data_IF_990848768238
#
_entry.id   IF_990848768238
#
_cell.length_a   1.000
_cell.length_b   1.000
_cell.length_c   1.000
_cell.angle_alpha   90.00
_cell.angle_beta   90.00
_cell.angle_gamma   90.00
#
_symmetry.space_group_name_H-M   'P 1'
#
loop_
_entity.id
_entity.type
_entity.pdbx_description
1 polymer ?
#
# COMPACT_ATOMS: atom_id res chain seq x y z
N UNK A 1 -2.61 4.84 -7.75
CA UNK A 1 -3.64 4.07 -7.85
C UNK A 1 -4.88 4.52 -8.67
N UNK A 2 -5.45 2.83 -9.27
CA UNK A 2 -6.37 2.42 -9.56
C UNK A 2 -7.56 2.79 -8.68
N UNK A 3 -7.40 2.06 -7.47
CA UNK A 3 -8.21 1.73 -6.38
C UNK A 3 -7.33 1.08 -5.12
N UNK A 4 -7.94 2.00 -4.05
CA UNK A 4 -7.71 2.01 -2.72
C UNK A 4 -8.47 1.46 -1.76
N UNK A 5 -8.86 0.17 -1.32
CA UNK A 5 -9.51 -0.03 -0.18
C UNK A 5 -8.98 0.15 0.78
N UNK A 6 -9.40 0.55 2.21
CA UNK A 6 -9.24 0.97 3.59
C UNK A 6 -9.88 -0.05 4.47
N UNK A 7 -9.37 -0.65 5.19
CA UNK A 7 -9.51 -1.36 6.69
C UNK A 7 -9.27 -0.61 7.67
N UNK A 8 -10.26 -0.71 8.46
CA UNK A 8 -10.28 -0.15 9.72
C UNK A 8 -10.26 -0.81 10.77
N UNK A 9 -9.51 -0.77 12.02
CA UNK A 9 -9.68 -1.71 13.00
C UNK A 9 -8.61 -2.54 12.98
N UNK A 10 -7.59 -2.19 12.36
CA UNK A 10 -6.02 -3.50 11.95
C UNK A 10 -5.54 -3.04 13.58
N UNK A 11 -4.95 -4.32 14.31
CA UNK A 11 -4.06 -4.28 15.33
C UNK A 11 -2.16 -4.37 14.78
N UNK A 12 -1.15 -3.73 15.29
CA UNK A 12 -0.12 -4.07 14.78
C UNK A 12 0.65 -4.04 16.02
N UNK A 13 1.22 -5.29 15.80
CA UNK A 13 2.16 -5.65 16.86
C UNK A 13 3.27 -6.03 16.61
N UNK A 14 4.73 -5.44 16.82
CA UNK A 14 5.58 -5.14 16.55
C UNK A 14 6.73 -5.06 17.73
N UNK A 15 8.38 -4.78 17.73
CA UNK A 15 9.22 -4.60 18.41
C UNK A 15 9.88 -3.59 17.86
N UNK A 16 9.60 -2.75 19.01
CA UNK A 16 10.69 -1.30 18.63
C UNK A 16 11.43 -0.93 20.22
N UNK A 17 12.63 -0.55 20.16
CA UNK A 17 13.59 -0.02 21.16
C UNK A 17 13.34 -1.23 22.43
N UNK A 18 13.67 -2.53 21.69
CA UNK A 18 14.03 -3.83 22.68
C UNK A 18 11.90 -3.73 23.22
N UNK A 19 11.21 -2.97 23.12
CA UNK A 19 9.58 -3.43 23.84
C UNK A 19 8.64 -3.97 23.01
N UNK A 20 7.62 -4.31 22.70
CA UNK A 20 6.83 -4.71 22.36
C UNK A 20 5.83 -4.03 22.01
N UNK A 21 5.09 -3.55 21.06
CA UNK A 21 4.36 -2.01 20.76
C UNK A 21 3.14 -2.48 20.31
N UNK A 22 1.86 -2.52 20.56
CA UNK A 22 0.71 -2.55 19.83
C UNK A 22 0.13 -1.29 19.68
N UNK A 23 -0.25 -0.54 18.05
CA UNK A 23 -0.92 0.35 18.24
C UNK A 23 -2.37 0.04 16.69
N UNK A 24 -3.03 0.74 17.10
CA UNK A 24 -4.38 0.54 16.17
C UNK A 24 -4.21 1.71 15.26
N UNK A 25 -4.24 0.70 13.85
CA UNK A 25 -3.95 1.40 12.66
C UNK A 25 -4.90 0.96 11.05
N UNK A 26 -4.71 1.97 10.25
CA UNK A 26 -5.33 1.31 9.37
C UNK A 26 -4.92 0.84 7.67
N UNK A 27 -5.45 -0.37 7.50
CA UNK A 27 -4.37 -0.88 6.40
C UNK A 27 -4.81 -0.44 5.27
N UNK A 28 -4.19 -0.07 4.06
CA UNK A 28 -4.30 0.73 2.73
C UNK A 28 -3.60 -0.45 1.49
N UNK A 29 -4.85 -0.99 0.77
CA UNK A 29 -4.30 -2.13 0.15
C UNK A 29 -4.76 -1.48 -1.13
N UNK A 30 -3.86 -1.18 -2.25
CA UNK A 30 -3.66 -0.63 -3.37
C UNK A 30 -3.28 -0.82 -4.54
N UNK A 31 -4.45 -1.40 -5.79
CA UNK A 31 -4.23 -2.00 -6.93
C UNK A 31 -3.59 -0.57 -7.71
N UNK A 32 -2.03 -1.14 -8.93
CA UNK A 32 -1.70 -0.19 -9.04
C UNK A 32 -1.25 -0.65 -10.53
N UNK A 33 -0.38 0.13 -11.37
CA UNK A 33 0.76 -0.18 -12.26
C UNK A 33 1.87 -0.50 -12.08
N UNK A 34 2.94 -1.88 -11.72
CA UNK A 34 3.98 -1.83 -11.46
C UNK A 34 5.21 -0.54 -11.75
N UNK A 35 4.52 -0.19 -12.81
CA UNK A 35 5.36 1.58 -13.49
C UNK A 35 5.05 2.89 -12.35
N UNK A 36 4.27 2.94 -11.61
CA UNK A 36 3.82 3.91 -10.61
C UNK A 36 4.50 3.91 -9.02
N UNK A 37 4.75 1.74 -9.10
CA UNK A 37 5.56 1.67 -7.75
C UNK A 37 6.35 2.90 -6.86
N UNK A 38 7.79 3.40 -7.60
CA UNK A 38 8.61 4.74 -6.97
C UNK A 38 7.60 5.72 -6.86
N UNK A 39 6.73 6.24 -8.26
CA UNK A 39 5.70 7.55 -7.22
C UNK A 39 5.04 7.42 -6.00
N UNK A 40 4.67 6.18 -6.08
CA UNK A 40 3.37 6.04 -4.69
C UNK A 40 4.55 5.61 -3.25
N UNK A 41 5.52 5.21 -3.68
CA UNK A 41 6.58 4.94 -2.17
C UNK A 41 6.82 6.11 -1.96
N UNK A 42 7.62 7.05 -2.82
CA UNK A 42 7.72 8.37 -2.61
C UNK A 42 6.77 9.42 -2.08
N UNK A 43 5.47 9.33 -2.46
CA UNK A 43 4.04 9.65 -2.28
C UNK A 43 3.90 9.71 -0.81
N UNK A 44 3.34 8.76 -0.02
CA UNK A 44 3.52 7.89 0.85
C UNK A 44 4.83 8.38 1.81
N UNK A 45 5.97 8.00 1.92
CA UNK A 45 6.85 8.53 2.42
C UNK A 45 6.97 10.30 2.92
N UNK A 46 6.55 10.87 2.08
CA UNK A 46 6.70 12.17 2.32
C UNK A 46 5.03 12.66 2.57
N UNK A 47 4.04 12.03 2.90
CA UNK A 47 2.85 12.13 3.59
C UNK A 47 2.61 11.73 4.96
N UNK A 48 3.05 10.32 5.10
CA UNK A 48 2.85 10.23 6.65
C UNK A 48 3.77 10.03 7.88
N UNK A 49 3.01 9.70 8.83
CA UNK A 49 3.86 10.30 9.87
C UNK A 49 4.82 9.45 10.33
N UNK A 50 5.11 8.93 10.40
CA UNK A 50 5.87 7.67 10.96
C UNK A 50 7.32 7.99 9.86
N UNK A 51 8.33 8.32 10.36
CA UNK A 51 9.78 7.68 9.58
C UNK A 51 9.76 6.94 8.72
N UNK A 52 8.99 5.78 9.02
CA UNK A 52 9.29 4.63 8.38
C UNK A 52 8.06 3.67 8.05
N UNK A 53 7.16 4.38 7.69
CA UNK A 53 5.98 3.50 7.23
C UNK A 53 6.41 2.42 6.33
N UNK A 54 5.12 1.11 6.99
CA UNK A 54 5.25 -0.14 5.89
C UNK A 54 4.90 -0.04 4.87
N UNK A 55 5.84 -0.31 3.60
CA UNK A 55 5.15 0.03 2.11
C UNK A 55 5.61 -1.33 1.29
N UNK A 56 4.61 -2.02 1.36
CA UNK A 56 5.18 -3.34 0.25
C UNK A 56 3.89 -3.67 -1.04
N UNK A 57 4.69 -4.10 -2.07
CA UNK A 57 4.17 -4.84 -2.93
C UNK A 57 4.05 -5.88 -3.47
N UNK A 58 2.48 -6.68 -3.60
CA UNK A 58 2.65 -8.08 -3.94
C UNK A 58 2.14 -8.34 -5.24
N UNK A 59 2.57 -8.84 -5.89
CA UNK A 59 2.38 -9.64 -7.35
C UNK A 59 1.35 -10.48 -7.71
N UNK A 60 0.19 -10.20 -8.12
CA UNK A 60 -0.92 -11.59 -7.73
C UNK A 60 -0.69 -12.37 -9.51
N UNK A 61 -0.21 -13.36 -8.55
CA UNK A 61 -0.09 -14.57 -9.94
C UNK A 61 -0.98 -14.46 -11.06
N UNK A 62 -2.32 -13.98 -11.04
CA UNK A 62 -3.29 -13.92 -11.91
C UNK A 62 -4.34 -13.06 -11.57
N UNK A 63 -5.00 -12.93 -12.44
CA UNK A 63 -6.10 -11.25 -12.53
C UNK A 63 -6.68 -11.68 -13.50
N UNK A 64 -8.19 -11.05 -13.79
CA UNK A 64 -8.60 -10.89 -14.97
C UNK A 64 -8.33 -9.93 -15.98
N UNK A 65 -8.07 -10.14 -17.46
CA UNK A 65 -7.54 -9.27 -18.36
C UNK A 65 -8.37 -8.07 -18.60
N UNK A 66 -9.26 -7.98 -17.96
CA UNK A 66 -10.71 -6.75 -18.00
C UNK A 66 -9.93 -5.93 -17.04
N UNK A 67 -10.10 -5.89 -15.78
CA UNK A 67 -9.23 -5.64 -14.50
C UNK A 67 -8.02 -4.93 -14.83
N UNK A 68 -7.00 -6.06 -15.16
CA UNK A 68 -5.43 -5.36 -15.58
C UNK A 68 -5.33 -4.29 -16.43
N UNK A 69 -6.01 -4.10 -17.52
CA UNK A 69 -6.48 -3.56 -18.43
C UNK A 69 -7.17 -2.01 -17.95
N UNK A 70 -8.27 -2.01 -17.23
CA UNK A 70 -8.33 -1.34 -16.39
C UNK A 70 -7.68 -0.56 -15.43
N UNK A 71 -6.95 -1.37 -14.48
CA UNK A 71 -5.97 -0.43 -13.85
C UNK A 71 -4.71 0.29 -14.54
N UNK A 72 -4.49 -1.08 -15.32
CA UNK A 72 -3.56 -0.19 -16.06
C UNK A 72 -3.82 1.46 -17.14
N UNK A 73 -4.76 1.63 -17.38
CA UNK A 73 -5.59 2.75 -17.87
C UNK A 73 -5.87 3.37 -16.70
N UNK A 74 -6.41 3.64 -15.89
CA UNK A 74 -6.79 4.59 -14.72
C UNK A 74 -5.24 4.62 -14.04
N UNK A 75 -3.91 4.22 -14.38
CA UNK A 75 -3.09 4.18 -13.78
C UNK A 75 -1.71 4.63 -14.83
N UNK A 76 -2.13 5.05 -16.46
CA UNK A 76 -1.27 6.27 -17.07
C UNK A 76 -0.83 7.62 -16.91
N UNK A 77 0.29 7.79 -16.66
CA UNK A 77 0.74 9.04 -16.60
C UNK A 77 0.92 9.52 -18.18
#
# INVERSE_FOLDING_TARGET
AACVQIQDGVQSIYRWDGKVCNDAEVLLSAKTATAQWKGIEAFIRANHPYQLPEIIALKPAEYSRAYGRWVSEETKS
#
